data_IF_960373135876
#
_entry.id   IF_960373135876
#
_cell.length_a   1.000
_cell.length_b   1.000
_cell.length_c   1.000
_cell.angle_alpha   90.00
_cell.angle_beta   90.00
_cell.angle_gamma   90.00
#
_symmetry.space_group_name_H-M   'P 1'
#
loop_
_entity.id
_entity.type
_entity.pdbx_description
1 polymer ?
#
# COMPACT_ATOMS: atom_id res chain seq x y z
N UNK A 1 3.76 5.35 6.89
CA UNK A 1 2.41 5.86 7.33
C UNK A 1 2.03 5.79 8.69
N UNK A 2 1.17 7.23 8.56
CA UNK A 2 0.53 7.62 10.20
C UNK A 2 -0.90 6.40 10.54
N UNK A 3 -1.15 5.75 11.52
CA UNK A 3 -2.10 5.27 11.38
C UNK A 3 -3.49 5.17 10.86
N UNK A 4 -3.58 6.61 10.76
CA UNK A 4 -5.13 7.47 9.85
C UNK A 4 -4.75 7.18 8.59
N UNK A 5 -3.90 7.56 8.15
CA UNK A 5 -3.07 7.54 6.54
C UNK A 5 -3.04 6.07 6.28
N UNK A 6 -2.75 4.98 7.18
CA UNK A 6 -2.58 3.50 6.89
C UNK A 6 -4.21 2.92 6.55
N UNK A 7 -5.33 3.52 7.55
CA UNK A 7 -6.79 2.83 7.26
C UNK A 7 -7.08 3.67 5.68
N UNK A 8 -6.98 4.50 5.40
CA UNK A 8 -7.42 5.41 4.24
C UNK A 8 -6.55 4.25 3.08
N UNK A 9 -5.51 4.22 2.82
CA UNK A 9 -4.69 3.57 2.27
C UNK A 9 -4.98 1.90 2.22
N UNK A 10 -5.59 1.40 3.47
CA UNK A 10 -6.22 -0.12 3.07
C UNK A 10 -8.12 -0.01 2.30
N UNK A 11 -8.43 1.08 2.92
CA UNK A 11 -9.33 1.23 2.00
C UNK A 11 -9.75 2.02 0.69
N UNK A 12 -8.83 2.24 0.05
CA UNK A 12 -8.56 2.64 -1.24
C UNK A 12 -8.11 1.30 -2.13
N UNK A 13 -7.24 0.18 -1.26
CA UNK A 13 -7.19 -1.18 -1.67
C UNK A 13 -8.06 -1.71 -2.18
N UNK A 14 -8.77 -1.67 -0.71
CA UNK A 14 -10.11 -3.09 -0.67
C UNK A 14 -11.29 -2.16 -1.98
N UNK A 15 -11.60 -1.10 -2.28
CA UNK A 15 -12.22 -0.27 -3.10
C UNK A 15 -11.97 -1.05 -4.50
N UNK A 16 -10.71 -1.54 -4.52
CA UNK A 16 -10.33 -1.98 -6.26
C UNK A 16 -9.89 -3.70 -6.31
N UNK A 17 -11.23 -4.16 -6.00
CA UNK A 17 -11.45 -5.55 -5.09
C UNK A 17 -10.29 -6.12 -6.72
N UNK A 18 -9.34 -7.42 -6.38
CA UNK A 18 -8.75 -8.14 -6.66
C UNK A 18 -7.21 -7.50 -7.43
N UNK A 19 -6.83 -6.29 -7.51
CA UNK A 19 -5.86 -5.69 -7.85
C UNK A 19 -4.81 -5.72 -6.72
N UNK A 20 -4.21 -6.30 -5.60
CA UNK A 20 -3.51 -6.43 -5.20
C UNK A 20 -3.67 -7.42 -4.05
N UNK A 21 -2.78 -7.87 -3.40
CA UNK A 21 -3.20 -8.38 -1.81
C UNK A 21 -2.16 -7.69 -1.45
N UNK A 22 -2.57 -7.29 0.21
CA UNK A 22 -1.52 -6.53 1.07
C UNK A 22 -1.38 -7.12 2.44
N UNK A 23 -0.31 -7.09 3.22
CA UNK A 23 0.72 -7.51 4.34
C UNK A 23 1.04 -6.19 5.46
N UNK A 24 -0.23 -6.42 6.72
CA UNK A 24 0.56 -5.77 7.33
C UNK A 24 1.81 -6.35 8.69
N UNK A 25 3.14 -5.58 8.12
CA UNK A 25 3.99 -6.35 8.85
C UNK A 25 3.77 -6.06 10.45
N UNK A 26 3.98 -6.92 11.06
CA UNK A 26 3.86 -6.68 13.20
C UNK A 26 3.98 -5.76 13.72
N UNK A 27 3.04 -4.34 14.41
CA UNK A 27 3.66 -3.54 14.86
C UNK A 27 4.01 -3.16 16.15
N UNK A 28 5.11 -2.66 16.13
CA UNK A 28 5.75 -2.15 17.67
C UNK A 28 4.77 -1.07 18.02
N UNK A 29 4.10 -1.54 19.25
CA UNK A 29 3.64 -0.01 20.17
C UNK A 29 4.20 0.80 20.22
N UNK A 30 5.29 1.01 20.23
CA UNK A 30 6.45 2.53 20.07
C UNK A 30 6.95 2.92 18.41
N UNK A 31 6.32 2.79 17.43
CA UNK A 31 6.55 2.85 15.98
C UNK A 31 5.60 4.22 15.81
N UNK A 32 6.15 5.21 15.29
CA UNK A 32 5.19 6.29 14.50
C UNK A 32 4.81 5.94 13.24
N UNK A 33 5.38 5.05 12.48
CA UNK A 33 5.25 4.48 11.49
C UNK A 33 4.56 3.44 11.20
N UNK A 34 3.73 2.88 9.80
CA UNK A 34 3.52 1.77 9.52
C UNK A 34 3.96 1.57 8.11
N UNK A 35 4.74 -0.05 7.90
CA UNK A 35 4.98 -0.41 6.84
C UNK A 35 4.17 -1.66 6.56
N UNK A 36 3.72 -1.45 4.85
CA UNK A 36 3.00 -2.10 4.67
C UNK A 36 3.38 -2.78 3.43
N UNK A 37 3.11 -4.13 3.26
CA UNK A 37 3.87 -4.69 1.67
C UNK A 37 2.36 -5.39 1.33
N UNK A 38 2.78 -4.65 -0.19
CA UNK A 38 1.56 -5.49 -1.41
C UNK A 38 2.17 -6.19 -2.75
N UNK A 39 1.38 -6.97 -2.58
CA UNK A 39 1.96 -8.11 -3.70
C UNK A 39 0.46 -8.29 -5.30
N UNK A 40 0.93 -8.02 -6.31
CA UNK A 40 0.07 -7.60 -7.13
C UNK A 40 0.65 -8.66 -8.16
N UNK A 41 -0.57 -9.53 -9.39
CA UNK A 41 0.00 -10.34 -10.06
C UNK A 41 0.76 -9.26 -11.32
N UNK A 42 1.57 -9.57 -11.81
CA UNK A 42 2.40 -9.07 -13.09
C UNK A 42 1.58 -8.73 -14.20
N UNK A 43 0.71 -8.77 -14.67
CA UNK A 43 -0.67 -8.47 -15.82
C UNK A 43 -1.22 -7.10 -15.28
N UNK A 44 -1.41 -6.81 -13.81
CA UNK A 44 -1.75 -5.64 -13.10
C UNK A 44 -0.75 -4.97 -12.43
N UNK A 45 0.03 -4.59 -13.03
CA UNK A 45 1.34 -4.02 -12.05
C UNK A 45 1.23 -2.38 -13.04
N UNK A 46 1.04 -2.40 -14.03
CA UNK A 46 0.36 -1.12 -14.49
C UNK A 46 -0.80 -0.36 -13.84
N UNK A 47 -2.17 -1.51 -13.73
CA UNK A 47 -3.10 -0.57 -12.91
C UNK A 47 -2.44 -0.11 -11.42
N UNK A 48 -1.65 -0.96 -11.06
CA UNK A 48 -1.46 -1.21 -9.70
C UNK A 48 -1.03 0.46 -9.38
N UNK A 49 0.57 0.13 -10.44
CA UNK A 49 1.04 1.65 -10.65
C UNK A 49 0.30 2.85 -10.45
N UNK A 50 -0.78 2.93 -11.53
CA UNK A 50 -1.93 3.87 -11.38
C UNK A 50 -2.31 3.84 -10.17
N UNK A 51 -3.04 3.49 -9.58
CA UNK A 51 -3.38 3.39 -8.45
C UNK A 51 -2.59 3.43 -7.47
N UNK A 52 -1.49 3.25 -7.15
CA UNK A 52 -0.70 3.88 -6.06
C UNK A 52 0.14 5.68 -6.45
N UNK A 53 0.33 5.52 -7.43
CA UNK A 53 0.39 7.33 -8.01
C UNK A 53 -0.67 7.81 -7.66
N UNK A 54 -1.73 7.76 -7.86
CA UNK A 54 -2.90 8.24 -7.84
C UNK A 54 -3.12 8.43 -6.07
N UNK A 55 -2.72 7.46 -5.47
CA UNK A 55 -2.93 7.03 -3.95
C UNK A 55 -1.98 8.24 -3.32
N UNK A 56 -0.59 8.64 -3.78
CA UNK A 56 0.37 9.57 -3.40
C UNK A 56 0.13 10.99 -3.26
N UNK A 57 -1.09 11.48 -4.30
CA UNK A 57 -1.69 12.70 -4.19
C UNK A 57 -2.29 13.07 -2.72
N UNK A 58 -2.85 12.36 -1.91
CA UNK A 58 -4.13 12.23 -0.87
C UNK A 58 -3.53 11.35 0.29
N UNK A 59 -2.49 10.53 0.24
CA UNK A 59 -1.83 10.15 1.56
C UNK A 59 -0.47 10.32 0.97
N UNK A 60 0.21 10.50 2.49
CA UNK A 60 1.90 10.42 2.28
C UNK A 60 2.30 9.50 2.68
N UNK A 61 3.46 8.31 1.75
CA UNK A 61 4.08 7.36 1.83
C UNK A 61 5.46 7.36 0.91
N UNK A 62 6.46 6.66 1.49
CA UNK A 62 7.27 6.03 0.43
C UNK A 62 7.19 4.93 0.21
N UNK A 63 8.01 5.04 -1.21
CA UNK A 63 8.04 3.05 -1.43
C UNK A 63 9.51 2.82 -0.95
N UNK A 64 9.79 1.86 -0.10
CA UNK A 64 10.77 1.47 0.52
C UNK A 64 11.15 0.48 -0.28
N UNK A 65 10.62 -0.59 -1.19
CA UNK A 65 11.39 -1.74 -1.85
C UNK A 65 10.38 -1.98 -2.95
N UNK A 66 11.00 -2.18 -4.27
CA UNK A 66 9.89 -2.80 -5.36
C UNK A 66 10.43 -4.23 -6.04
N UNK A 67 10.07 -5.08 -5.61
CA UNK A 67 11.12 -6.62 -6.85
C UNK A 67 9.81 -6.95 -7.33
N UNK A 68 10.22 -7.68 -8.78
CA UNK A 68 9.37 -8.18 -9.09
C UNK A 68 10.08 -10.16 -8.98
N UNK A 69 9.19 -10.53 -8.63
CA UNK A 69 9.39 -11.90 -8.09
C UNK A 69 8.68 -13.06 -8.88
#
# INVERSE_FOLDING_TARGET
MSKNETALFYFFLESRDNLCFYSTLPFEKGQQWRDIVTYCTESLIEPFKGTIRHMNHSISFEVLSEKMV
#
